data_IF_173229714591
#
_entry.id   IF_173229714591
#
_cell.length_a   1.000
_cell.length_b   1.000
_cell.length_c   1.000
_cell.angle_alpha   90.00
_cell.angle_beta   90.00
_cell.angle_gamma   90.00
#
_symmetry.space_group_name_H-M   'P 1'
#
loop_
_entity.id
_entity.type
_entity.pdbx_description
1 polymer ?
#
# COMPACT_ATOMS: atom_id res chain seq x y z
N UNK A 1 31.42 3.77 -12.71
CA UNK A 1 29.98 3.64 -13.32
C UNK A 1 30.47 1.91 -14.06
N UNK A 2 31.22 1.04 -14.04
CA UNK A 2 30.96 -0.20 -14.66
C UNK A 2 30.61 -1.29 -13.37
N UNK A 3 30.38 -0.78 -12.62
CA UNK A 3 30.59 -1.82 -11.39
C UNK A 3 28.55 -2.14 -10.69
N UNK A 4 27.94 -1.39 -11.80
CA UNK A 4 26.38 -1.58 -11.94
C UNK A 4 25.85 -2.36 -12.85
N UNK A 5 26.38 -2.89 -13.47
CA UNK A 5 26.08 -3.75 -14.90
C UNK A 5 26.71 -5.19 -14.65
N UNK A 6 27.47 -5.40 -13.36
CA UNK A 6 27.97 -6.72 -13.34
C UNK A 6 26.80 -7.37 -11.94
N UNK A 7 26.21 -6.79 -11.50
CA UNK A 7 25.45 -6.98 -10.47
C UNK A 7 24.19 -7.33 -10.67
N UNK A 8 23.76 -7.16 -11.99
CA UNK A 8 22.69 -7.32 -12.50
C UNK A 8 22.46 -8.84 -13.33
N UNK A 9 24.23 -9.06 -13.65
CA UNK A 9 24.34 -10.38 -13.84
C UNK A 9 24.73 -11.83 -12.64
N UNK A 10 25.06 -10.99 -11.57
CA UNK A 10 25.11 -12.52 -10.88
C UNK A 10 24.01 -12.80 -9.76
N UNK A 11 22.87 -11.75 -10.14
CA UNK A 11 21.28 -12.91 -9.65
C UNK A 11 20.95 -13.67 -10.76
N UNK A 12 21.26 -13.53 -11.82
CA UNK A 12 21.23 -14.84 -12.76
C UNK A 12 21.46 -16.22 -13.18
N UNK A 13 21.76 -17.01 -11.87
CA UNK A 13 22.05 -18.00 -11.76
C UNK A 13 21.61 -19.14 -11.07
N UNK A 14 20.22 -18.42 -10.87
CA UNK A 14 19.15 -19.65 -10.77
C UNK A 14 18.34 -18.87 -11.96
N UNK A 15 18.54 -20.13 -12.83
CA UNK A 15 17.56 -20.17 -14.38
C UNK A 15 16.35 -19.96 -14.38
N UNK A 16 15.98 -18.58 -14.71
CA UNK A 16 14.41 -18.81 -14.25
C UNK A 16 13.53 -18.64 -15.46
N UNK A 17 13.11 -19.75 -15.29
CA UNK A 17 12.12 -20.52 -16.09
C UNK A 17 11.13 -19.45 -16.81
N UNK A 18 11.10 -19.98 -17.85
CA UNK A 18 9.96 -19.24 -19.18
C UNK A 18 8.46 -18.90 -18.23
N UNK A 19 7.96 -17.95 -18.10
CA UNK A 19 6.78 -17.16 -17.56
C UNK A 19 5.68 -17.84 -18.05
N UNK A 20 4.90 -17.93 -17.49
CA UNK A 20 3.41 -19.12 -17.85
C UNK A 20 2.39 -17.98 -18.45
N UNK A 21 1.57 -18.36 -19.12
CA UNK A 21 0.11 -18.04 -18.95
C UNK A 21 -0.92 -18.65 -18.58
N UNK A 22 -1.60 -17.82 -18.22
CA UNK A 22 -2.94 -18.39 -17.99
C UNK A 22 -3.53 -18.33 -18.89
N UNK A 23 -4.92 -19.61 -19.09
CA UNK A 23 -5.46 -20.01 -20.33
C UNK A 23 -6.37 -18.51 -20.19
N UNK A 24 -7.49 -18.93 -21.43
CA UNK A 24 -8.30 -17.31 -22.02
C UNK A 24 -9.54 -17.99 -20.83
N UNK A 25 -10.17 -16.50 -20.61
CA UNK A 25 -10.76 -16.20 -19.05
C UNK A 25 -10.70 -16.43 -18.19
N UNK A 26 -9.39 -16.29 -17.78
CA UNK A 26 -8.80 -16.14 -16.51
C UNK A 26 -8.10 -14.45 -16.10
N UNK A 27 -8.20 -13.85 -17.27
CA UNK A 27 -7.50 -12.13 -16.98
C UNK A 27 -8.23 -11.61 -16.03
N UNK A 28 -9.43 -12.25 -15.66
CA UNK A 28 -10.02 -11.46 -14.02
C UNK A 28 -9.01 -11.64 -12.93
N UNK A 29 -8.94 -12.94 -12.95
CA UNK A 29 -8.36 -13.57 -11.81
C UNK A 29 -6.81 -12.70 -10.79
N UNK A 30 -7.11 -12.43 -9.77
CA UNK A 30 -5.73 -11.51 -9.39
C UNK A 30 -5.43 -12.61 -7.86
N UNK A 31 -4.14 -13.19 -8.51
CA UNK A 31 -3.81 -14.72 -7.77
C UNK A 31 -3.29 -13.60 -6.39
N UNK A 32 -3.01 -13.89 -5.06
CA UNK A 32 -1.96 -13.86 -3.95
C UNK A 32 -0.65 -14.28 -4.46
N UNK A 33 0.27 -13.11 -3.66
CA UNK A 33 1.57 -13.50 -4.20
C UNK A 33 2.19 -13.82 -2.53
N UNK A 34 3.27 -14.61 -2.43
CA UNK A 34 4.17 -14.43 -1.23
C UNK A 34 5.51 -14.53 -2.17
N UNK A 35 6.77 -13.67 -0.99
CA UNK A 35 8.41 -13.86 -1.57
C UNK A 35 8.73 -15.53 -2.31
N UNK A 36 7.65 -16.87 -1.19
CA UNK A 36 8.33 -18.09 -2.10
C UNK A 36 7.96 -18.11 -3.46
N UNK A 37 7.10 -17.55 -4.26
CA UNK A 37 6.51 -17.54 -5.52
C UNK A 37 7.52 -17.51 -6.53
N UNK A 38 8.12 -18.31 -6.93
CA UNK A 38 9.22 -18.62 -7.81
C UNK A 38 8.72 -18.35 -9.27
N UNK A 39 7.13 -19.07 -10.08
CA UNK A 39 7.08 -18.65 -11.26
C UNK A 39 5.47 -17.71 -11.59
N UNK A 40 5.42 -17.39 -11.97
CA UNK A 40 4.07 -16.48 -12.02
C UNK A 40 3.39 -16.91 -13.81
N UNK A 41 2.08 -16.50 -14.02
CA UNK A 41 1.33 -16.14 -14.52
C UNK A 41 1.33 -14.77 -15.58
N UNK A 42 2.03 -14.32 -16.11
CA UNK A 42 2.57 -13.23 -16.69
C UNK A 42 1.35 -12.63 -17.73
N UNK A 43 -0.06 -12.95 -18.03
CA UNK A 43 -0.86 -12.55 -18.62
C UNK A 43 -1.92 -11.99 -17.43
N UNK A 44 -1.76 -12.48 -16.02
CA UNK A 44 -2.33 -12.30 -14.74
C UNK A 44 -2.02 -10.75 -13.57
N UNK A 45 -2.60 -10.06 -13.10
CA UNK A 45 -2.09 -9.15 -12.25
C UNK A 45 -2.26 -9.89 -10.30
N UNK A 46 -1.49 -9.04 -9.33
CA UNK A 46 -1.45 -10.20 -8.79
C UNK A 46 -1.57 -9.29 -7.42
N UNK A 47 -2.01 -9.73 -6.42
CA UNK A 47 -2.16 -8.85 -4.75
C UNK A 47 -0.83 -9.59 -3.82
N UNK A 48 0.10 -8.34 -4.01
CA UNK A 48 0.52 -8.66 -2.80
C UNK A 48 0.43 -9.03 -1.66
N UNK A 49 0.59 -9.64 -0.97
CA UNK A 49 0.78 -9.84 0.59
C UNK A 49 1.99 -9.48 1.20
N UNK A 50 1.97 -8.07 1.68
CA UNK A 50 2.90 -7.11 2.34
C UNK A 50 3.68 -7.73 3.34
N UNK A 51 3.08 -9.02 4.59
CA UNK A 51 4.01 -9.89 4.76
C UNK A 51 4.75 -10.60 4.62
N UNK A 52 4.28 -10.97 3.61
CA UNK A 52 4.67 -12.67 3.09
C UNK A 52 5.89 -12.18 1.93
N UNK A 53 5.86 -11.24 1.43
CA UNK A 53 6.78 -10.25 0.54
C UNK A 53 7.95 -9.90 0.94
N UNK A 54 7.83 -9.47 2.46
CA UNK A 54 8.92 -9.41 3.63
C UNK A 54 9.92 -10.51 3.50
N UNK A 55 11.70 -9.86 3.40
CA UNK A 55 12.57 -10.59 3.82
C UNK A 55 12.02 -11.09 5.42
N UNK A 56 12.23 -12.49 5.78
CA UNK A 56 12.49 -13.25 6.68
C UNK A 56 13.30 -12.04 8.14
N UNK A 57 12.80 -11.70 8.98
CA UNK A 57 13.61 -10.70 9.59
C UNK A 57 15.15 -10.81 10.10
N UNK A 58 14.99 -12.21 10.24
CA UNK A 58 17.14 -13.07 10.48
C UNK A 58 17.74 -12.60 8.91
N UNK A 59 17.41 -12.58 7.94
CA UNK A 59 17.57 -12.73 6.80
C UNK A 59 17.82 -11.29 6.08
N UNK A 60 17.68 -10.41 6.79
CA UNK A 60 17.64 -8.82 6.34
C UNK A 60 18.66 -7.95 6.50
N UNK A 61 19.47 -8.48 5.57
CA UNK A 61 20.85 -7.22 5.72
C UNK A 61 21.50 -6.61 4.64
N UNK A 62 20.46 -6.42 3.34
CA UNK A 62 21.07 -5.58 2.33
C UNK A 62 19.56 -4.55 2.46
N UNK A 63 19.99 -3.32 2.47
CA UNK A 63 18.63 -2.30 2.06
C UNK A 63 18.51 -2.39 0.75
N UNK A 64 16.96 -2.01 -0.23
CA UNK A 64 16.37 -2.40 -1.09
C UNK A 64 16.39 -4.01 -1.01
N UNK A 65 16.89 -5.01 -0.73
CA UNK A 65 16.77 -6.55 -0.89
C UNK A 65 14.92 -6.63 -1.46
N UNK A 66 14.60 -6.20 -0.96
CA UNK A 66 12.67 -6.71 -0.73
C UNK A 66 12.13 -5.19 -1.48
N UNK A 67 12.31 -3.88 -2.30
CA UNK A 67 12.15 -3.19 -3.40
C UNK A 67 12.74 -3.95 -4.42
N UNK A 68 14.24 -4.62 -4.96
CA UNK A 68 14.71 -5.41 -5.86
C UNK A 68 13.52 -6.26 -6.02
N UNK A 69 13.42 -7.43 -5.42
CA UNK A 69 12.68 -8.57 -5.62
C UNK A 69 10.92 -8.31 -5.78
N UNK A 70 10.51 -7.24 -5.39
CA UNK A 70 9.11 -6.42 -5.75
C UNK A 70 9.43 -6.09 -7.01
N UNK A 71 10.01 -5.06 -7.50
CA UNK A 71 10.39 -5.18 -9.23
C UNK A 71 10.48 -6.16 -10.03
N UNK A 72 11.46 -6.91 -9.38
CA UNK A 72 11.24 -7.84 -10.55
C UNK A 72 10.27 -9.38 -10.44
N UNK A 73 9.62 -9.34 -9.69
CA UNK A 73 7.91 -9.65 -9.90
C UNK A 73 7.14 -8.93 -10.69
N UNK A 74 7.04 -7.75 -10.32
CA UNK A 74 6.37 -6.83 -11.21
C UNK A 74 6.30 -6.52 -12.78
N UNK A 75 7.67 -6.83 -13.02
CA UNK A 75 7.79 -6.89 -14.89
C UNK A 75 7.68 -8.49 -14.83
N UNK A 76 6.92 -9.28 -14.03
CA UNK A 76 7.27 -10.61 -14.88
C UNK A 76 5.16 -10.94 -14.92
N UNK A 77 4.51 -9.81 -14.29
CA UNK A 77 2.81 -9.70 -14.29
C UNK A 77 2.49 -8.70 -15.04
N UNK A 78 1.27 -9.08 -15.43
CA UNK A 78 0.79 -7.64 -15.89
C UNK A 78 0.21 -6.62 -15.10
N UNK A 79 0.72 -6.82 -13.89
CA UNK A 79 0.44 -5.74 -12.57
C UNK A 79 0.67 -6.23 -11.36
N UNK A 80 1.12 -5.51 -10.40
CA UNK A 80 1.03 -6.25 -8.63
C UNK A 80 0.35 -4.55 -7.97
N UNK A 81 -0.38 -5.07 -7.16
CA UNK A 81 -0.89 -4.48 -6.13
C UNK A 81 -0.17 -4.84 -4.96
N UNK A 82 0.77 -3.22 -4.67
CA UNK A 82 1.59 -3.50 -3.40
C UNK A 82 0.75 -2.29 -2.40
N UNK A 83 0.61 -3.00 -1.26
CA UNK A 83 -0.27 -2.10 -0.06
C UNK A 83 1.08 -1.19 0.48
N UNK A 84 0.77 -0.10 0.32
CA UNK A 84 1.68 1.22 0.50
C UNK A 84 1.00 2.47 1.03
N UNK A 85 0.38 2.30 2.54
CA UNK A 85 -0.17 3.56 2.81
C UNK A 85 -0.21 3.32 4.57
N UNK A 86 0.59 3.02 4.77
CA UNK A 86 0.93 2.67 6.35
C UNK A 86 2.72 2.46 6.77
N UNK A 87 2.97 3.11 8.32
CA UNK A 87 4.17 3.02 8.57
C UNK A 87 4.40 1.37 8.64
N UNK A 88 3.66 0.38 9.46
CA UNK A 88 4.07 -1.06 9.80
C UNK A 88 3.76 -1.82 8.59
N UNK A 89 2.82 -1.55 7.77
CA UNK A 89 1.79 -2.57 7.09
C UNK A 89 3.37 -2.39 5.34
N UNK A 90 3.94 -1.26 5.00
CA UNK A 90 4.35 -1.60 4.00
C UNK A 90 6.02 -2.72 4.04
N UNK A 91 6.41 -3.02 2.63
CA UNK A 91 7.39 -3.92 2.64
C UNK A 91 8.81 -3.49 3.25
N UNK A 92 9.01 -2.36 3.36
CA UNK A 92 9.76 -1.65 4.44
C UNK A 92 9.60 -0.93 6.13
N UNK A 93 9.59 -2.44 6.59
CA UNK A 93 9.29 -2.60 7.63
C UNK A 93 9.83 -1.52 8.40
N UNK A 94 9.50 -0.27 9.37
CA UNK A 94 10.51 0.61 10.23
C UNK A 94 11.51 0.31 11.18
N UNK A 95 11.06 -1.36 11.20
CA UNK A 95 12.14 -1.71 12.82
C UNK A 95 12.84 -3.17 12.12
N UNK A 96 11.88 -4.11 11.28
CA UNK A 96 12.27 -5.34 11.04
C UNK A 96 12.95 -5.48 9.34
N UNK A 97 13.19 -3.99 8.95
CA UNK A 97 14.06 -4.52 7.24
C UNK A 97 14.88 -2.80 7.68
N UNK A 98 16.13 -2.89 6.93
CA UNK A 98 16.59 -1.84 6.62
C UNK A 98 15.87 -0.65 5.29
N UNK A 99 15.14 0.38 5.83
CA UNK A 99 14.30 0.64 4.11
C UNK A 99 15.05 1.15 3.53
N UNK A 100 14.78 0.94 2.10
CA UNK A 100 14.64 1.19 1.06
C UNK A 100 14.53 2.54 0.40
N UNK A 101 13.27 3.49 0.74
CA UNK A 101 12.24 4.09 0.08
C UNK A 101 11.00 4.46 1.29
N UNK A 102 11.42 4.13 2.79
CA UNK A 102 10.14 4.38 3.35
C UNK A 102 8.79 5.26 3.39
N UNK A 103 7.54 5.13 3.37
CA UNK A 103 6.45 5.60 2.91
C UNK A 103 6.48 6.83 4.20
N UNK A 104 6.05 8.26 3.71
CA UNK A 104 5.82 8.95 4.85
C UNK A 104 3.86 8.45 4.93
N UNK A 105 3.39 7.90 5.99
CA UNK A 105 1.94 7.85 6.44
C UNK A 105 1.08 8.87 6.01
N UNK A 106 -0.06 8.53 5.17
CA UNK A 106 -0.69 9.75 4.96
C UNK A 106 -1.31 10.14 5.93
N UNK A 107 -1.86 9.73 7.24
CA UNK A 107 -2.28 10.48 8.41
C UNK A 107 -1.54 11.73 8.85
N UNK A 108 -0.04 11.58 8.61
CA UNK A 108 0.87 12.33 9.08
C UNK A 108 0.68 13.54 7.88
N UNK A 109 0.14 13.51 6.51
CA UNK A 109 0.17 14.89 5.30
C UNK A 109 -1.29 15.44 5.93
N UNK A 110 -2.48 14.87 7.01
CA UNK A 110 -3.44 14.96 7.06
C UNK A 110 -3.42 15.75 8.40
N UNK A 111 -2.77 15.31 9.48
CA UNK A 111 -2.34 16.23 10.81
C UNK A 111 -1.53 17.74 10.28
N UNK A 112 -0.54 17.61 9.22
CA UNK A 112 -0.01 18.80 9.15
C UNK A 112 -1.05 19.85 8.34
N UNK A 113 -1.93 19.68 7.38
CA UNK A 113 -2.67 19.91 6.35
C UNK A 113 -3.66 20.67 7.77
N UNK A 114 -4.06 19.79 8.64
CA UNK A 114 -5.22 20.34 10.04
C UNK A 114 -4.45 21.55 10.54
N UNK A 115 -2.91 21.29 10.91
CA UNK A 115 -2.69 22.47 11.46
C UNK A 115 -2.07 23.78 10.72
N UNK A 116 -2.21 23.34 9.69
CA UNK A 116 -2.06 24.84 8.86
C UNK A 116 -3.46 25.68 8.51
N UNK A 117 -4.58 24.74 8.44
CA UNK A 117 -5.94 24.99 8.06
C UNK A 117 -6.36 26.04 9.84
N UNK A 118 -5.38 25.72 11.04
CA UNK A 118 -5.45 26.32 11.71
C UNK A 118 -4.18 27.57 12.06
N UNK A 119 -3.96 27.85 10.85
CA UNK A 119 -2.87 28.67 11.51
C UNK A 119 -1.48 28.31 12.60
N UNK A 120 -1.03 26.77 12.62
CA UNK A 120 -0.51 26.46 13.23
C UNK A 120 0.62 25.61 12.64
N UNK A 121 1.87 25.51 12.49
CA UNK A 121 2.89 24.55 12.28
C UNK A 121 3.10 23.41 13.15
N UNK A 122 3.13 22.41 13.10
CA UNK A 122 3.13 21.07 13.88
C UNK A 122 4.49 20.85 14.53
N UNK A 123 4.47 21.31 15.83
CA UNK A 123 6.16 20.77 16.37
C UNK A 123 6.77 19.58 15.43
N UNK A 124 8.25 19.66 15.59
CA UNK A 124 9.38 18.50 15.01
C UNK A 124 9.48 17.37 15.27
N UNK A 125 9.49 16.55 14.62
CA UNK A 125 9.99 15.05 14.97
C UNK A 125 11.38 15.20 15.82
N UNK A 126 11.53 14.69 16.66
CA UNK A 126 13.28 14.89 17.65
C UNK A 126 13.79 13.71 16.65
N UNK A 127 14.77 13.81 16.26
CA UNK A 127 15.97 12.56 15.38
C UNK A 127 17.24 12.51 16.17
N UNK A 128 17.54 12.70 17.64
CA UNK A 128 19.24 12.47 17.56
C UNK A 128 19.89 11.62 16.92
N UNK A 129 21.74 12.24 16.95
CA UNK A 129 22.67 11.20 16.50
C UNK A 129 22.11 9.53 16.74
N UNK A 130 22.23 8.46 15.75
CA UNK A 130 21.83 7.23 15.40
C UNK A 130 22.57 6.57 16.47
N UNK A 131 23.65 6.64 16.86
CA UNK A 131 24.32 6.23 18.07
C UNK A 131 24.07 6.98 19.42
N UNK A 132 23.92 8.05 19.75
CA UNK A 132 23.56 8.59 20.98
C UNK A 132 22.58 8.14 21.87
N UNK A 133 22.56 7.12 22.61
CA UNK A 133 21.74 6.59 23.49
C UNK A 133 21.48 7.08 24.47
N UNK A 134 21.98 8.12 24.72
CA UNK A 134 21.68 9.48 25.93
C UNK A 134 20.42 10.36 25.15
N UNK A 135 20.59 10.55 24.28
CA UNK A 135 19.89 11.71 23.73
C UNK A 135 18.48 10.62 23.13
N UNK A 136 18.54 9.65 22.68
CA UNK A 136 17.22 9.14 22.87
C UNK A 136 17.07 8.55 24.04
N UNK A 137 17.21 8.10 25.00
CA UNK A 137 16.58 7.46 26.26
C UNK A 137 15.99 8.92 26.61
N UNK A 138 15.98 10.05 26.34
CA UNK A 138 15.68 11.54 26.71
C UNK A 138 14.16 11.38 26.73
N UNK A 139 13.89 10.94 25.10
CA UNK A 139 12.87 10.94 24.45
C UNK A 139 11.57 10.13 25.04
N UNK A 140 11.82 10.08 26.35
CA UNK A 140 10.49 8.94 27.35
C UNK A 140 9.35 9.00 26.75
N UNK A 141 8.60 9.87 26.25
CA UNK A 141 7.43 9.58 25.89
C UNK A 141 6.98 9.78 24.00
N UNK A 142 5.63 8.75 23.40
CA UNK A 142 6.27 9.08 22.16
C UNK A 142 5.78 10.62 21.78
N UNK A 143 5.10 11.49 22.39
CA UNK A 143 4.93 12.99 21.78
C UNK A 143 6.12 13.47 21.94
N UNK A 144 7.26 13.60 22.45
CA UNK A 144 8.20 13.99 22.77
C UNK A 144 9.30 13.44 21.24
N UNK A 145 9.01 12.28 20.77
CA UNK A 145 9.28 11.90 19.69
C UNK A 145 8.77 12.41 18.34
N UNK A 146 7.48 12.64 18.36
CA UNK A 146 6.83 12.55 16.96
C UNK A 146 6.66 14.15 17.01
N UNK A 147 6.43 15.20 18.14
CA UNK A 147 6.32 15.96 17.78
C UNK A 147 4.43 16.23 17.84
N UNK A 148 4.21 17.09 16.59
CA UNK A 148 2.87 17.50 16.32
C UNK A 148 2.34 16.60 15.55
N UNK A 149 2.71 15.58 14.92
CA UNK A 149 2.63 14.18 13.93
C UNK A 149 2.06 12.99 14.97
N UNK A 150 1.06 12.40 14.14
CA UNK A 150 0.47 10.77 14.25
C UNK A 150 2.13 9.88 15.23
N UNK A 151 1.77 9.72 16.46
CA UNK A 151 3.01 8.78 17.22
C UNK A 151 2.49 7.35 16.76
N UNK A 152 3.76 6.60 17.12
CA UNK A 152 3.83 4.79 17.15
C UNK A 152 4.23 4.63 18.54
N UNK A 153 3.63 4.34 19.49
CA UNK A 153 4.09 3.31 20.60
C UNK A 153 5.19 2.54 20.21
N UNK A 154 4.85 1.25 19.37
CA UNK A 154 5.76 0.29 18.58
C UNK A 154 6.96 1.09 18.08
N UNK A 155 7.22 1.91 16.93
CA UNK A 155 8.39 2.84 16.27
C UNK A 155 9.03 3.57 17.72
N UNK A 156 8.08 4.48 18.62
CA UNK A 156 9.19 4.61 19.93
C UNK A 156 9.74 3.43 20.63
N UNK A 157 8.87 2.77 21.23
CA UNK A 157 9.73 1.38 22.12
C UNK A 157 10.81 0.56 21.62
N UNK A 158 11.29 0.95 20.40
CA UNK A 158 12.02 0.48 19.57
C UNK A 158 13.60 1.14 19.28
N UNK A 159 13.30 2.52 19.35
CA UNK A 159 13.93 3.85 18.78
C UNK A 159 14.77 4.08 19.94
N UNK A 160 14.02 4.13 21.28
CA UNK A 160 14.56 4.59 22.63
C UNK A 160 15.09 3.57 23.33
N UNK A 161 15.40 2.28 23.04
CA UNK A 161 16.46 1.12 23.72
C UNK A 161 17.83 1.64 23.64
N UNK A 162 18.28 0.89 24.10
CA UNK A 162 19.92 1.37 24.79
C UNK A 162 20.28 0.50 23.91
N UNK A 163 21.14 0.96 22.81
CA UNK A 163 21.65 0.31 21.83
C UNK A 163 23.14 -0.89 21.91
N UNK A 164 23.77 0.22 23.05
CA UNK A 164 25.30 -0.37 23.56
C UNK A 164 25.04 -1.70 24.41
N UNK A 165 24.25 -1.91 24.99
CA UNK A 165 24.24 -3.12 25.72
C UNK A 165 23.21 -4.11 24.98
N UNK A 166 23.15 -3.97 23.62
CA UNK A 166 21.81 -4.62 23.01
C UNK A 166 22.29 -5.94 22.64
N UNK A 167 21.57 -6.91 22.02
CA UNK A 167 21.77 -8.19 21.41
C UNK A 167 21.97 -7.86 20.03
N UNK A 168 22.98 -8.58 18.90
CA UNK A 168 23.05 -7.97 17.62
C UNK A 168 21.72 -7.74 16.69
N UNK A 169 20.75 -8.43 17.01
CA UNK A 169 19.66 -8.59 16.54
C UNK A 169 18.78 -7.23 16.96
N UNK A 170 18.62 -7.12 18.11
CA UNK A 170 18.46 -5.83 18.38
C UNK A 170 18.74 -4.33 18.08
N UNK A 171 19.63 -4.24 18.07
CA UNK A 171 20.90 -3.44 17.84
C UNK A 171 20.18 -3.14 16.24
N UNK A 172 19.82 -4.14 15.44
CA UNK A 172 19.96 -3.93 13.87
C UNK A 172 18.25 -3.31 13.76
N UNK A 173 17.35 -3.96 14.60
CA UNK A 173 16.24 -3.34 14.90
C UNK A 173 15.76 -1.88 15.50
N UNK A 174 17.18 -1.70 16.42
CA UNK A 174 17.19 -0.06 16.95
C UNK A 174 18.24 0.86 15.60
N UNK A 175 18.95 0.58 14.94
CA UNK A 175 18.99 1.00 14.42
C UNK A 175 18.44 1.19 13.05
N UNK A 176 17.62 0.34 12.52
CA UNK A 176 15.99 0.37 11.35
C UNK A 176 15.52 1.56 12.28
N UNK A 177 15.29 1.27 13.26
CA UNK A 177 13.77 2.35 13.82
C UNK A 177 14.32 3.94 14.42
N UNK A 178 15.39 3.74 14.17
CA UNK A 178 16.51 5.51 14.54
C UNK A 178 16.21 5.60 13.07
N UNK A 179 16.85 4.64 11.89
CA UNK A 179 17.06 5.20 10.75
C UNK A 179 15.74 5.84 10.09
N UNK A 180 14.89 5.17 10.66
CA UNK A 180 13.29 5.21 9.79
C UNK A 180 12.27 6.78 10.38
N UNK A 181 13.06 6.76 11.65
CA UNK A 181 12.80 8.35 12.61
C UNK A 181 13.14 9.45 11.75
N UNK A 182 14.65 8.96 11.69
CA UNK A 182 15.50 10.32 10.76
C UNK A 182 14.61 10.22 9.60
N UNK A 183 13.64 9.57 8.87
CA UNK A 183 13.38 9.52 7.69
C UNK A 183 12.05 10.28 7.57
N UNK A 184 11.36 10.03 8.68
CA UNK A 184 9.90 10.58 9.03
C UNK A 184 10.41 11.94 9.50
N UNK A 185 11.59 12.43 9.64
CA UNK A 185 12.13 13.65 10.48
C UNK A 185 11.75 14.54 9.18
N UNK A 186 12.62 14.08 8.17
CA UNK A 186 12.89 14.81 7.37
C UNK A 186 12.01 14.91 6.58
N UNK A 187 10.94 14.31 6.19
CA UNK A 187 9.61 14.37 5.48
C UNK A 187 8.65 15.24 6.43
N UNK A 188 8.76 15.14 7.87
CA UNK A 188 8.04 16.15 8.52
C UNK A 188 8.59 17.78 8.37
N UNK A 189 9.73 17.89 8.49
CA UNK A 189 10.11 19.30 8.19
C UNK A 189 10.11 19.95 7.23
N UNK A 190 10.02 18.92 5.77
CA UNK A 190 9.53 19.08 4.48
C UNK A 190 7.71 19.87 4.74
N UNK A 191 7.03 19.25 4.90
CA UNK A 191 5.51 19.26 5.40
C UNK A 191 5.43 20.94 6.54
N UNK A 192 6.47 21.01 7.60
CA UNK A 192 6.49 22.66 8.21
C UNK A 192 6.95 23.45 7.20
N UNK A 193 7.63 23.39 6.56
CA UNK A 193 8.29 24.38 5.56
C UNK A 193 6.90 24.58 4.42
N UNK A 194 6.30 24.06 3.96
CA UNK A 194 5.02 24.46 3.23
C UNK A 194 4.21 24.98 4.16
N UNK A 195 4.09 24.80 5.79
CA UNK A 195 3.06 25.48 6.42
C UNK A 195 2.29 26.95 5.92
N UNK A 196 3.67 27.97 6.11
CA UNK A 196 3.20 29.07 5.50
C UNK A 196 2.84 29.58 4.46
N UNK A 197 2.95 28.60 3.00
CA UNK A 197 2.23 28.63 1.96
C UNK A 197 0.67 27.84 2.16
N UNK A 198 0.05 27.36 3.10
CA UNK A 198 -1.25 27.19 3.90
C UNK A 198 -1.36 26.08 3.13
N UNK A 199 -2.17 25.18 3.69
CA UNK A 199 -2.67 23.77 3.75
C UNK A 199 -2.61 22.89 2.42
N UNK A 200 -3.11 23.52 1.51
CA UNK A 200 -2.67 23.09 0.29
C UNK A 200 -1.36 23.08 -0.23
N UNK A 201 -0.65 23.67 -0.12
CA UNK A 201 0.58 23.22 0.04
C UNK A 201 1.01 22.62 0.57
N UNK A 202 1.06 22.08 1.62
CA UNK A 202 0.99 20.85 3.10
C UNK A 202 0.77 19.58 2.06
N UNK A 203 -0.67 20.11 2.15
CA UNK A 203 -1.02 18.66 0.92
C UNK A 203 -0.18 17.95 -0.05
N UNK A 204 -0.18 18.83 -0.84
CA UNK A 204 1.16 19.30 -2.15
C UNK A 204 2.31 18.65 -1.73
N UNK A 205 2.63 19.07 -0.93
CA UNK A 205 4.34 18.85 -0.20
C UNK A 205 3.97 17.25 0.16
N UNK A 206 3.44 17.04 0.97
CA UNK A 206 3.07 15.55 1.84
C UNK A 206 3.00 14.39 0.05
N UNK A 207 1.59 15.07 -0.69
CA UNK A 207 1.81 14.00 -1.88
C UNK A 207 3.36 13.79 -2.62
N UNK A 208 4.12 14.62 -2.96
CA UNK A 208 5.13 14.56 -3.60
C UNK A 208 6.28 13.77 -2.87
N UNK A 209 6.53 13.89 -1.49
CA UNK A 209 6.92 12.73 -0.75
C UNK A 209 6.62 11.06 -0.84
N UNK A 210 5.45 11.42 -0.53
CA UNK A 210 4.58 9.64 -0.71
C UNK A 210 4.87 8.99 -2.03
N UNK A 211 4.79 10.34 -3.49
CA UNK A 211 4.34 9.49 -4.91
C UNK A 211 6.35 9.59 -5.14
N UNK A 212 7.33 10.32 -4.69
CA UNK A 212 8.63 9.94 -4.55
C UNK A 212 9.38 8.72 -3.87
N UNK A 213 8.66 8.49 -2.58
CA UNK A 213 9.15 7.02 -2.19
C UNK A 213 8.13 5.93 -2.65
N UNK A 214 7.20 6.34 -3.86
CA UNK A 214 6.84 4.96 -4.34
C UNK A 214 7.92 5.05 -5.77
N UNK A 215 8.06 5.20 -6.27
CA UNK A 215 9.03 6.08 -7.40
C UNK A 215 10.61 5.32 -6.93
N UNK A 216 11.09 6.05 -5.55
CA UNK A 216 12.36 5.15 -5.08
C UNK A 216 11.95 3.69 -5.09
N UNK A 217 10.85 3.20 -4.25
CA UNK A 217 10.73 1.48 -4.32
C UNK A 217 10.37 1.13 -5.39
N UNK A 218 10.00 1.58 -6.52
CA UNK A 218 9.44 0.92 -7.45
C UNK A 218 10.34 0.95 -8.42
N UNK A 219 11.18 2.01 -8.74
CA UNK A 219 11.78 2.63 -9.67
C UNK A 219 10.91 3.04 -10.55
N UNK A 220 11.05 3.80 -11.70
CA UNK A 220 9.98 4.97 -12.31
C UNK A 220 9.31 4.09 -13.59
N UNK A 221 9.69 3.29 -14.20
CA UNK A 221 9.16 2.82 -15.24
C UNK A 221 8.50 1.70 -14.87
N UNK A 222 9.03 0.76 -13.50
CA UNK A 222 7.60 -0.56 -13.04
C UNK A 222 6.59 0.66 -12.17
N UNK A 223 6.91 1.35 -11.53
CA UNK A 223 6.15 2.54 -11.10
C UNK A 223 5.09 2.62 -11.81
N UNK A 224 5.49 3.09 -12.83
CA UNK A 224 4.23 3.47 -14.34
C UNK A 224 2.99 2.32 -14.76
N UNK A 225 3.80 1.63 -15.04
CA UNK A 225 3.38 0.37 -15.99
C UNK A 225 3.23 -0.88 -15.11
N UNK A 226 3.86 -1.17 -14.09
CA UNK A 226 3.66 -2.41 -13.29
C UNK A 226 3.15 -2.52 -11.90
N UNK A 227 3.51 -1.52 -11.37
CA UNK A 227 3.26 -1.26 -9.70
C UNK A 227 1.84 -0.76 -9.50
N UNK A 228 1.22 -0.83 -9.00
CA UNK A 228 -0.01 -0.71 -8.68
C UNK A 228 -0.20 -0.17 -7.18
N UNK A 229 0.03 0.82 -6.55
CA UNK A 229 -0.08 1.29 -4.72
C UNK A 229 -0.81 0.70 -4.39
N UNK A 230 -1.84 0.23 -3.31
CA UNK A 230 -3.02 0.13 -2.32
C UNK A 230 -3.06 1.19 -1.51
N UNK A 231 -3.95 2.02 -1.22
CA UNK A 231 -4.43 2.39 -0.20
C UNK A 231 -5.83 2.21 0.55
N UNK A 232 -6.01 2.27 1.88
CA UNK A 232 -7.24 1.79 2.73
C UNK A 232 -7.95 2.96 3.18
N UNK A 233 -8.80 3.07 2.71
CA UNK A 233 -9.92 4.51 3.10
C UNK A 233 -10.74 4.27 4.12
N UNK A 234 -11.13 2.91 4.60
CA UNK A 234 -12.05 2.68 5.90
C UNK A 234 -10.86 2.09 6.14
N UNK A 235 -9.93 1.92 7.13
CA UNK A 235 -9.25 1.23 8.08
C UNK A 235 -10.03 0.72 9.59
N UNK A 236 -9.83 -0.10 10.22
CA UNK A 236 -10.39 -0.42 11.19
C UNK A 236 -9.53 0.42 12.77
N UNK A 237 -9.74 0.44 13.25
CA UNK A 237 -9.11 1.39 14.46
C UNK A 237 -8.30 0.87 14.95
N UNK A 238 -7.80 -0.72 14.87
CA UNK A 238 -6.64 -1.19 15.30
C UNK A 238 -5.41 -0.98 14.22
N UNK A 239 -6.43 -0.56 12.65
CA UNK A 239 -4.98 -0.58 11.54
C UNK A 239 -4.83 1.10 11.24
N UNK A 240 -5.55 1.83 12.18
CA UNK A 240 -5.52 3.56 12.13
C UNK A 240 -4.29 3.21 13.25
N UNK A 241 -4.81 2.75 14.52
CA UNK A 241 -3.63 3.26 15.61
C UNK A 241 -2.22 2.88 15.45
N UNK A 242 -2.52 0.97 15.55
CA UNK A 242 -0.79 0.64 15.45
C UNK A 242 -0.16 0.38 14.13
N UNK A 243 -1.19 0.41 12.93
CA UNK A 243 -0.34 0.06 11.68
C UNK A 243 -0.25 1.60 11.59
N UNK A 244 -0.57 2.56 11.34
CA UNK A 244 -1.02 4.27 11.15
C UNK A 244 -1.36 3.92 9.34
N UNK A 245 -2.52 3.36 9.09
CA UNK A 245 -3.40 3.35 7.69
C UNK A 245 -4.22 4.47 7.80
N UNK A 246 -4.80 4.56 6.47
CA UNK A 246 -5.73 5.57 6.23
C UNK A 246 -5.14 7.01 6.66
N UNK A 247 -6.37 8.21 6.27
CA UNK A 247 -5.85 9.55 6.52
C UNK A 247 -6.50 9.51 7.84
N UNK A 248 -7.00 9.09 8.73
CA UNK A 248 -8.25 9.60 10.06
C UNK A 248 -6.13 9.82 11.16
N UNK A 249 -6.25 10.80 11.92
CA UNK A 249 -5.37 10.91 12.96
C UNK A 249 -6.16 10.96 14.66
N UNK A 250 -5.85 9.49 15.07
CA UNK A 250 -6.45 8.49 16.30
C UNK A 250 -6.48 10.12 17.40
N UNK A 251 -7.24 10.47 17.98
CA UNK A 251 -7.24 11.01 19.46
C UNK A 251 -7.54 12.60 18.60
N UNK A 252 -7.37 12.86 17.67
CA UNK A 252 -7.24 14.48 17.03
C UNK A 252 -8.67 14.94 16.62
N UNK A 253 -9.70 15.82 17.07
CA UNK A 253 -10.66 16.68 16.02
C UNK A 253 -10.21 16.89 15.12
N UNK A 254 -10.16 16.53 13.14
CA UNK A 254 -9.90 17.37 12.56
C UNK A 254 -10.78 18.75 12.23
N UNK A 255 -9.81 19.45 11.42
CA UNK A 255 -10.93 20.37 10.17
C UNK A 255 -11.48 19.55 9.48
N UNK A 256 -13.00 19.72 8.74
CA UNK A 256 -13.94 18.67 8.46
C UNK A 256 -13.08 18.59 7.11
N UNK A 257 -11.95 19.71 6.57
CA UNK A 257 -11.49 20.44 5.23
C UNK A 257 -10.02 19.41 5.20
N UNK A 258 -9.89 18.75 6.26
CA UNK A 258 -8.33 17.88 6.21
C UNK A 258 -8.31 16.90 5.43
N UNK A 259 -9.11 16.11 5.59
CA UNK A 259 -8.97 14.72 5.44
C UNK A 259 -9.15 14.55 3.89
N UNK A 260 -10.62 15.63 3.55
CA UNK A 260 -10.94 15.67 1.57
C UNK A 260 -9.45 16.38 0.75
N UNK A 261 -8.47 17.06 1.60
CA UNK A 261 -7.38 18.26 0.97
C UNK A 261 -6.33 17.09 0.77
N UNK A 262 -6.19 16.50 2.45
CA UNK A 262 -5.17 15.45 1.90
C UNK A 262 -5.10 14.61 1.21
N UNK A 263 -6.28 13.41 1.18
CA UNK A 263 -6.92 12.63 0.02
C UNK A 263 -6.99 13.44 -1.26
N UNK A 264 -7.26 14.09 -1.67
CA UNK A 264 -7.26 14.73 -3.04
C UNK A 264 -5.74 15.31 -3.99
N UNK A 265 -4.91 15.77 -3.06
CA UNK A 265 -3.73 15.53 -2.98
C UNK A 265 -2.85 14.18 -3.42
N UNK A 266 -3.05 13.37 -2.29
CA UNK A 266 -2.14 12.61 -2.61
C UNK A 266 -2.81 11.46 -3.52
N UNK A 267 -3.85 11.23 -3.77
CA UNK A 267 -4.09 10.28 -4.77
C UNK A 267 -4.03 10.76 -6.42
N UNK A 268 -4.42 12.41 -7.12
CA UNK A 268 -4.19 12.64 -7.60
C UNK A 268 -2.47 12.91 -8.09
N UNK A 269 -1.67 13.15 -6.81
CA UNK A 269 -0.68 13.03 -7.22
C UNK A 269 0.07 11.23 -7.97
N UNK A 270 -0.18 10.79 -6.96
CA UNK A 270 0.06 9.13 -7.76
C UNK A 270 -0.80 8.45 -8.69
N UNK A 271 -1.82 8.88 -8.86
CA UNK A 271 -2.39 9.07 -10.67
C UNK A 271 -1.52 9.07 -11.43
N UNK A 272 -0.84 10.48 -11.29
CA UNK A 272 0.00 10.69 -12.35
C UNK A 272 1.19 9.65 -12.23
N UNK A 273 1.70 8.75 -11.68
CA UNK A 273 2.68 8.47 -12.07
C UNK A 273 2.73 6.73 -12.33
N UNK A 274 0.73 6.51 -12.62
CA UNK A 274 0.75 5.27 -13.01
C UNK A 274 -0.38 4.76 -12.13
N UNK A 275 -0.69 3.58 -12.57
CA UNK A 275 -2.27 3.46 -11.78
C UNK A 275 -2.08 3.27 -10.18
N UNK A 276 -3.35 3.00 -9.89
CA UNK A 276 -3.06 3.07 -8.29
C UNK A 276 -4.63 2.09 -7.72
N UNK A 277 -4.69 1.58 -6.74
CA UNK A 277 -5.68 1.41 -5.85
C UNK A 277 -6.35 1.30 -4.88
N UNK A 278 -7.34 1.43 -4.09
CA UNK A 278 -8.28 2.53 -2.58
C UNK A 278 -9.24 0.94 -2.99
N UNK A 279 -9.14 0.40 -1.24
CA UNK A 279 -9.74 -0.57 -0.45
C UNK A 279 -10.58 -0.31 0.37
N UNK A 280 -11.19 -1.05 0.66
CA UNK A 280 -12.37 -1.34 2.01
C UNK A 280 -13.50 -0.21 1.61
N UNK A 281 -14.09 -0.41 0.85
CA UNK A 281 -15.40 0.03 0.91
C UNK A 281 -16.61 -1.05 0.44
N UNK A 282 -17.85 -0.95 2.31
CA UNK A 282 -18.50 -1.71 2.44
C UNK A 282 -19.73 -1.44 1.18
N UNK A 283 -19.93 -2.37 0.19
CA UNK A 283 -21.00 -1.99 -0.83
C UNK A 283 -22.94 -2.58 -0.18
N UNK A 284 -22.17 -3.35 0.83
CA UNK A 284 -23.83 -3.16 1.31
C UNK A 284 -24.36 -1.68 2.57
N UNK A 285 -23.39 -1.09 2.76
CA UNK A 285 -23.87 0.33 3.24
C UNK A 285 -23.80 1.67 2.02
N UNK A 286 -24.97 2.19 2.35
CA UNK A 286 -25.21 3.42 0.97
C UNK A 286 -24.53 4.20 1.40
N UNK A 287 -23.74 4.67 2.98
CA UNK A 287 -22.97 5.96 2.88
C UNK A 287 -21.12 5.52 2.70
N UNK A 288 -20.42 4.00 2.72
CA UNK A 288 -19.45 3.68 2.29
C UNK A 288 -19.87 3.92 0.40
N UNK A 289 -20.78 3.26 -0.72
CA UNK A 289 -21.57 3.63 -1.56
C UNK A 289 -20.93 4.96 -2.18
N UNK A 290 -21.80 6.40 -1.48
CA UNK A 290 -21.86 7.07 -1.42
C UNK A 290 -20.73 7.83 -1.34
N UNK A 291 -19.43 7.52 -0.71
CA UNK A 291 -17.99 7.95 -0.20
C UNK A 291 -17.58 7.23 -1.80
N UNK A 292 -17.26 6.02 -1.96
CA UNK A 292 -16.62 5.37 -2.95
C UNK A 292 -16.93 6.40 -4.20
N UNK A 293 -17.67 6.76 -4.71
CA UNK A 293 -18.95 7.83 -5.67
C UNK A 293 -18.20 9.01 -5.23
N UNK A 294 -18.47 9.36 -4.67
CA UNK A 294 -17.55 11.02 -4.33
C UNK A 294 -15.78 11.00 -4.53
N UNK A 295 -15.38 9.79 -4.38
CA UNK A 295 -13.70 10.14 -4.36
C UNK A 295 -13.28 9.58 -5.69
N UNK A 296 -13.94 8.66 -6.22
CA UNK A 296 -14.15 8.43 -7.79
C UNK A 296 -14.33 9.43 -8.48
N UNK A 297 -14.82 10.48 -8.70
CA UNK A 297 -15.39 11.76 -9.39
C UNK A 297 -14.05 12.76 -8.99
N UNK A 298 -13.93 12.76 -7.79
CA UNK A 298 -12.61 13.91 -7.42
C UNK A 298 -11.38 13.25 -8.29
N UNK A 299 -11.27 11.70 -8.61
CA UNK A 299 -9.84 11.61 -9.21
C UNK A 299 -9.97 11.52 -10.78
N UNK A 300 -11.02 10.65 -11.25
CA UNK A 300 -11.21 10.65 -12.55
C UNK A 300 -12.52 10.83 -12.83
N UNK A 301 -13.01 12.24 -13.16
CA UNK A 301 -14.33 12.88 -13.58
C UNK A 301 -14.63 12.29 -14.90
N UNK A 302 -15.87 12.25 -15.27
CA UNK A 302 -16.61 12.21 -16.55
C UNK A 302 -15.85 13.50 -17.51
N UNK A 303 -15.03 12.64 -18.66
CA UNK A 303 -14.18 13.29 -19.80
C UNK A 303 -13.06 13.80 -19.58
N UNK A 304 -12.84 13.11 -17.98
CA UNK A 304 -11.07 13.62 -18.01
C UNK A 304 -10.14 12.48 -18.68
N UNK A 305 -10.78 11.76 -19.67
CA UNK A 305 -10.43 10.88 -21.06
C UNK A 305 -9.29 9.98 -20.66
N UNK A 306 -8.01 9.87 -21.35
CA UNK A 306 -7.18 8.88 -21.29
C UNK A 306 -6.22 8.97 -19.89
N UNK A 307 -6.02 7.90 -19.27
CA UNK A 307 -5.18 7.73 -18.37
C UNK A 307 -5.09 6.37 -17.51
N UNK A 308 -4.38 6.38 -16.37
CA UNK A 308 -3.98 5.71 -15.37
C UNK A 308 -5.57 5.24 -14.39
N UNK A 309 -5.25 3.65 -14.55
CA UNK A 309 -6.52 2.64 -14.25
C UNK A 309 -6.51 3.30 -12.50
N UNK A 310 -7.88 3.54 -11.91
CA UNK A 310 -8.20 3.55 -10.72
C UNK A 310 -8.80 2.38 -10.60
N UNK A 311 -8.25 1.39 -9.02
CA UNK A 311 -9.00 0.12 -8.97
C UNK A 311 -9.44 0.29 -7.78
N UNK A 312 -10.53 -0.48 -7.24
CA UNK A 312 -11.69 -0.11 -6.18
C UNK A 312 -11.76 -1.43 -5.57
N UNK A 313 -11.42 -1.41 -4.97
CA UNK A 313 -11.81 -2.76 -4.02
C UNK A 313 -12.80 -3.11 -2.95
N UNK A 314 -13.94 -3.74 -2.97
CA UNK A 314 -15.42 -3.53 -2.60
C UNK A 314 -15.58 -5.22 -1.88
N UNK A 315 -15.95 -5.04 -0.76
CA UNK A 315 -16.34 -6.22 -0.21
C UNK A 315 -17.86 -5.88 0.52
N UNK A 316 -18.48 -6.66 1.42
CA UNK A 316 -19.27 -6.82 2.80
C UNK A 316 -18.86 -6.46 3.99
N UNK A 317 -19.32 -6.19 4.91
CA UNK A 317 -19.36 -5.86 6.36
C UNK A 317 -17.67 -6.86 6.87
N UNK A 318 -16.85 -6.23 7.42
CA UNK A 318 -16.17 -6.98 7.98
C UNK A 318 -15.65 -8.44 9.17
N UNK A 319 -16.30 -9.72 8.92
CA UNK A 319 -16.14 -10.47 9.50
C UNK A 319 -15.79 -10.42 11.08
N UNK A 320 -16.58 -10.68 12.66
CA UNK A 320 -15.96 -10.12 13.61
C UNK A 320 -15.08 -10.73 13.91
N UNK A 321 -13.88 -10.60 14.37
CA UNK A 321 -12.44 -10.98 14.93
C UNK A 321 -11.49 -11.44 13.78
N UNK A 322 -12.19 -11.23 12.53
CA UNK A 322 -10.87 -12.04 11.08
C UNK A 322 -11.05 -9.94 10.31
N UNK A 323 -9.82 -10.47 9.79
CA UNK A 323 -9.84 -9.12 8.26
C UNK A 323 -10.45 -9.91 7.29
N UNK A 324 -11.41 -10.51 7.37
CA UNK A 324 -12.24 -11.18 6.18
C UNK A 324 -13.50 -10.34 6.02
N UNK A 325 -14.24 -10.28 4.96
CA UNK A 325 -15.01 -9.11 4.38
C UNK A 325 -15.86 -10.35 3.56
N UNK A 326 -17.38 -10.31 4.14
CA UNK A 326 -18.60 -11.10 3.52
C UNK A 326 -18.60 -10.77 2.04
N UNK A 327 -19.42 -11.58 1.49
CA UNK A 327 -19.17 -11.53 0.07
C UNK A 327 -20.51 -10.95 -0.22
N UNK A 328 -20.12 -10.23 -1.47
CA UNK A 328 -21.12 -8.93 -1.80
C UNK A 328 -21.29 -9.34 -3.85
N UNK A 329 -20.91 -10.30 -4.41
CA UNK A 329 -21.10 -10.44 -5.62
C UNK A 329 -23.14 -10.53 -5.88
N UNK A 330 -24.00 -10.63 -5.20
CA UNK A 330 -25.15 -10.54 -5.32
C UNK A 330 -25.39 -8.72 -5.33
N UNK A 331 -24.34 -8.16 -4.84
CA UNK A 331 -24.53 -6.55 -4.84
C UNK A 331 -23.76 -5.98 -6.00
N UNK A 332 -22.56 -6.44 -6.29
CA UNK A 332 -22.15 -5.65 -7.63
C UNK A 332 -22.42 -5.37 -8.85
N UNK A 333 -23.57 -5.65 -9.20
CA UNK A 333 -24.43 -4.99 -10.16
C UNK A 333 -25.15 -3.98 -9.99
N UNK A 334 -25.59 -3.94 -8.75
CA UNK A 334 -26.20 -2.74 -8.02
C UNK A 334 -24.85 -1.73 -8.23
N UNK A 335 -24.14 -1.62 -7.27
CA UNK A 335 -22.85 -0.73 -7.40
C UNK A 335 -22.35 -0.50 -8.82
N UNK A 336 -22.39 -1.62 -9.75
CA UNK A 336 -21.60 -0.82 -10.94
C UNK A 336 -22.70 0.14 -11.76
N UNK A 337 -23.78 0.04 -11.56
CA UNK A 337 -25.03 1.07 -12.23
C UNK A 337 -25.00 2.27 -11.72
N UNK A 338 -24.66 2.21 -10.10
CA UNK A 338 -24.46 3.29 -9.56
C UNK A 338 -22.92 4.16 -10.20
N UNK A 339 -22.10 3.67 -10.09
CA UNK A 339 -20.92 3.94 -10.87
C UNK A 339 -21.08 4.57 -12.30
N UNK A 340 -21.84 3.53 -13.09
CA UNK A 340 -22.73 4.50 -14.28
C UNK A 340 -22.93 5.45 -14.44
N UNK A 341 -24.03 5.26 -13.19
CA UNK A 341 -24.99 6.73 -13.54
C UNK A 341 -24.24 7.90 -12.61
N UNK A 342 -23.11 7.97 -12.40
CA UNK A 342 -22.39 9.03 -11.66
C UNK A 342 -21.61 9.57 -12.54
N UNK A 343 -20.42 10.61 -12.30
CA UNK A 343 -20.29 11.90 -13.05
C UNK A 343 -18.53 11.15 -13.35
N UNK A 344 -18.18 9.99 -13.79
CA UNK A 344 -17.47 8.93 -13.38
C UNK A 344 -16.75 8.81 -14.92
N UNK A 345 -15.55 9.24 -15.53
CA UNK A 345 -14.85 8.32 -16.41
C UNK A 345 -15.05 6.36 -16.58
N UNK A 346 -15.94 5.74 -17.47
CA UNK A 346 -16.00 4.41 -16.57
C UNK A 346 -14.62 3.50 -17.32
N UNK A 347 -13.74 4.25 -17.95
CA UNK A 347 -13.10 3.24 -18.86
C UNK A 347 -11.58 3.40 -17.63
N UNK A 348 -11.82 4.52 -16.73
CA UNK A 348 -10.79 4.66 -15.63
C UNK A 348 -10.91 3.74 -14.57
N UNK A 349 -12.22 3.24 -14.31
CA UNK A 349 -12.44 2.78 -13.00
C UNK A 349 -12.48 1.13 -13.23
N UNK A 350 -12.11 0.12 -12.64
CA UNK A 350 -11.46 -1.31 -12.64
C UNK A 350 -12.79 -1.75 -11.20
N UNK A 351 -13.44 -2.28 -10.96
CA UNK A 351 -13.92 -2.46 -9.47
C UNK A 351 -13.21 -4.42 -9.01
N UNK A 352 -12.71 -4.25 -8.03
CA UNK A 352 -12.21 -5.43 -7.49
C UNK A 352 -12.92 -6.21 -6.61
N UNK A 353 -13.93 -7.31 -6.73
CA UNK A 353 -15.06 -7.55 -5.82
C UNK A 353 -14.19 -8.88 -4.79
N UNK A 354 -14.67 -8.55 -3.74
CA UNK A 354 -14.06 -9.41 -2.68
C UNK A 354 -15.57 -10.06 -1.87
N UNK A 355 -15.29 -11.47 -1.41
CA UNK A 355 -14.11 -11.88 -0.44
C UNK A 355 -12.83 -12.68 -1.72
N UNK A 356 -11.88 -12.98 -1.31
CA UNK A 356 -11.01 -13.61 -1.75
C UNK A 356 -11.04 -15.32 -1.87
N UNK A 357 -11.38 -15.52 -3.04
CA UNK A 357 -11.71 -17.41 -2.98
C UNK A 357 -10.62 -17.93 -2.27
N UNK A 358 -10.65 -18.79 -0.99
CA UNK A 358 -9.79 -19.61 0.04
C UNK A 358 -9.68 -21.02 -1.38
N UNK A 359 -8.55 -20.74 -1.92
CA UNK A 359 -8.52 -22.36 -2.80
C UNK A 359 -7.87 -23.56 -2.08
N UNK A 360 -7.77 -23.41 -0.60
CA UNK A 360 -7.51 -24.25 0.03
C UNK A 360 -8.15 -25.44 0.44
N UNK A 361 -8.29 -26.77 -0.57
CA UNK A 361 -8.93 -27.80 -0.17
C UNK A 361 -10.28 -27.79 -1.53
N UNK A 362 -10.36 -27.09 -2.21
CA UNK A 362 -11.00 -26.75 -2.89
C UNK A 362 -10.80 -26.49 -4.58
N UNK A 363 -11.20 -27.27 -5.31
CA UNK A 363 -10.80 -27.82 -6.96
C UNK A 363 -10.96 -26.82 -7.68
N UNK A 364 -11.05 -27.52 -9.55
CA UNK A 364 -11.35 -26.41 -10.63
C UNK A 364 -12.79 -26.28 -10.56
N UNK A 365 -13.89 -27.55 -9.79
CA UNK A 365 -14.97 -27.27 -10.00
C UNK A 365 -15.41 -26.20 -8.66
N UNK A 366 -14.66 -26.06 -7.96
CA UNK A 366 -15.38 -24.41 -7.04
C UNK A 366 -14.99 -23.23 -7.54
N UNK A 367 -13.31 -23.29 -8.11
CA UNK A 367 -12.98 -22.27 -8.32
C UNK A 367 -13.61 -21.69 -10.04
N UNK A 368 -13.72 -22.70 -11.04
CA UNK A 368 -14.77 -21.71 -12.00
C UNK A 368 -15.83 -21.16 -11.96
N UNK A 369 -16.37 -21.58 -11.12
CA UNK A 369 -17.75 -21.03 -11.25
C UNK A 369 -17.63 -19.38 -10.37
N UNK A 370 -16.85 -19.33 -9.66
CA UNK A 370 -17.02 -18.16 -9.00
C UNK A 370 -15.75 -17.38 -10.32
N UNK A 371 -15.26 -17.41 -11.23
CA UNK A 371 -14.40 -16.78 -11.55
C UNK A 371 -15.53 -16.60 -12.80
N UNK A 372 -16.08 -17.37 -13.52
CA UNK A 372 -17.21 -17.15 -14.40
C UNK A 372 -18.23 -16.42 -14.10
N UNK A 373 -18.50 -15.93 -12.64
CA UNK A 373 -19.30 -15.38 -12.19
C UNK A 373 -18.60 -13.62 -12.23
N UNK A 374 -17.58 -13.67 -11.63
CA UNK A 374 -17.08 -12.35 -11.52
C UNK A 374 -16.47 -11.99 -13.41
N UNK A 375 -16.17 -12.90 -14.35
CA UNK A 375 -16.38 -12.47 -15.70
C UNK A 375 -17.21 -12.03 -16.20
N UNK A 376 -18.69 -12.87 -15.93
CA UNK A 376 -19.72 -12.46 -16.20
C UNK A 376 -20.28 -10.86 -15.68
N UNK A 377 -19.66 -10.10 -14.55
CA UNK A 377 -19.97 -9.02 -14.22
C UNK A 377 -19.02 -8.10 -14.07
N UNK A 378 -17.87 -8.46 -15.32
CA UNK A 378 -16.33 -7.77 -15.84
C UNK A 378 -15.67 -6.86 -14.52
N UNK A 379 -15.84 -7.30 -13.29
CA UNK A 379 -14.92 -6.96 -12.16
C UNK A 379 -13.57 -8.28 -12.29
N UNK A 380 -12.58 -7.70 -11.47
CA UNK A 380 -11.53 -8.32 -11.08
C UNK A 380 -11.94 -9.18 -9.92
N UNK A 381 -11.21 -10.65 -9.50
CA UNK A 381 -11.77 -11.36 -8.42
C UNK A 381 -10.35 -11.47 -7.85
N UNK A 382 -10.05 -11.65 -6.09
CA UNK A 382 -9.22 -12.26 -5.81
C UNK A 382 -9.16 -13.89 -5.70
N UNK A 383 -7.90 -14.52 -5.42
CA UNK A 383 -7.47 -15.69 -5.13
C UNK A 383 -6.57 -16.10 -4.40
N UNK A 384 -6.52 -16.62 -3.49
CA UNK A 384 -5.39 -16.99 -3.10
C UNK A 384 -5.10 -18.72 -3.33
N UNK A 385 -4.11 -18.28 -4.09
CA UNK A 385 -3.07 -19.82 -4.49
C UNK A 385 -1.80 -20.04 -4.36
N UNK A 386 -1.59 -21.27 -3.78
CA UNK A 386 -0.22 -21.08 -3.75
C UNK A 386 0.23 -21.71 -5.28
N UNK A 387 1.72 -21.54 -5.29
CA UNK A 387 2.60 -22.13 -6.37
C UNK A 387 2.18 -23.36 -6.91
N UNK A 388 1.70 -24.75 -6.21
CA UNK A 388 0.95 -25.38 -7.22
C UNK A 388 -0.04 -25.17 -7.16
N UNK A 389 -0.85 -24.43 -7.15
CA UNK A 389 -2.59 -24.38 -7.52
C UNK A 389 -2.13 -23.49 -8.57
N UNK A 390 -1.55 -22.44 -8.66
CA UNK A 390 -1.28 -21.70 -10.02
C UNK A 390 -0.61 -22.63 -11.38
N UNK A 391 0.80 -23.30 -11.02
CA UNK A 391 0.43 -24.30 -11.44
C UNK A 391 -0.01 -24.88 -12.46
N UNK A 392 -1.38 -25.47 -11.43
CA UNK A 392 -2.57 -26.24 -11.99
C UNK A 392 -3.28 -26.06 -13.08
N UNK A 393 -3.49 -24.21 -12.22
CA UNK A 393 -4.28 -23.68 -13.35
C UNK A 393 -4.15 -23.01 -14.78
N UNK A 394 -2.60 -23.66 -15.38
CA UNK A 394 -2.17 -23.35 -16.45
C UNK A 394 -2.52 -24.76 -17.36
N UNK A 395 -3.07 -26.19 -16.50
CA UNK A 395 -3.03 -27.16 -17.15
C UNK A 395 -5.21 -27.01 -17.43
N UNK A 396 -5.58 -26.13 -16.86
CA UNK A 396 -6.98 -25.56 -16.94
C UNK A 396 -7.29 -25.81 -18.48
N UNK A 397 -7.77 -25.96 -19.25
CA UNK A 397 -8.11 -26.18 -20.69
C UNK A 397 -9.82 -25.85 -20.34
N UNK A 398 -9.90 -25.09 -21.58
CA UNK A 398 -11.21 -24.49 -21.88
C UNK A 398 -12.00 -26.49 -22.24
N UNK A 399 -12.85 -26.92 -21.30
CA UNK A 399 -13.68 -28.41 -22.22
C UNK A 399 -14.33 -28.00 -22.86
#
# INVERSE_FOLDING_TARGET
>A
MLASALMLAALATGTIAADWQAPPGFEHVVPRLSRRTTRVLSNLRYEGNNRALRTPPEQAAAPCADAEHTRALALRTAGLFVLRDALFSQQDHPVLQPACALMLPPNWVTAAVDDALAGRTPAPVAAPALDDDAAWARLDTPARLFGGFPASASLHGWATRERASASADDRRRIDNARGAVHTLAAAAERLREAVPQGAEAVARAGAELIAGSDRAYFGDAVRHDHAIPMFVENPSEHEIVDEGKGLEVPGRTLDPAAVPLARRAIYRRRLQDGAMAIERYDITDEADVRRAIEVLQMLVPRGSGRGHQVYVWVGGPLLPGTERVADVHDRVPQFLAALEAADIEPGRVTVFARPVFQSKGKGKGDLVPQIERARAQGVLYGVNMNSVALRRMREWTEE
#
